data_IF_017271401060
#
_entry.id   IF_017271401060
#
_cell.length_a   1.000
_cell.length_b   1.000
_cell.length_c   1.000
_cell.angle_alpha   90.00
_cell.angle_beta   90.00
_cell.angle_gamma   90.00
#
_symmetry.space_group_name_H-M   'P 1'
#
loop_
_entity.id
_entity.type
_entity.pdbx_description
1 polymer ?
#
# COMPACT_ATOMS: atom_id res chain seq x y z
N UNK A 1 -14.58 -53.02 -9.84
CA UNK A 1 -16.29 -52.59 -9.46
C UNK A 1 -15.97 -50.94 -9.81
N UNK A 2 -16.81 -51.14 -10.72
CA UNK A 2 -16.87 -49.41 -11.65
C UNK A 2 -18.08 -48.93 -10.61
N UNK A 3 -18.14 -48.11 -9.92
CA UNK A 3 -19.74 -47.62 -9.81
C UNK A 3 -19.86 -46.56 -10.83
N UNK A 4 -20.98 -46.90 -11.22
CA UNK A 4 -21.86 -45.91 -12.41
C UNK A 4 -21.97 -44.85 -11.56
N UNK A 5 -21.50 -43.46 -12.44
CA UNK A 5 -21.71 -42.13 -11.61
C UNK A 5 -23.35 -41.80 -11.97
N UNK A 6 -23.72 -41.42 -11.20
CA UNK A 6 -25.66 -40.92 -11.83
C UNK A 6 -25.12 -39.76 -12.89
N UNK A 7 -26.06 -39.84 -13.93
CA UNK A 7 -25.85 -38.79 -15.00
C UNK A 7 -26.64 -37.45 -13.98
N UNK A 8 -26.02 -36.51 -13.97
CA UNK A 8 -26.56 -35.03 -13.54
C UNK A 8 -28.32 -34.85 -14.14
N UNK A 9 -28.27 -35.01 -15.41
CA UNK A 9 -29.34 -34.58 -15.84
C UNK A 9 -30.51 -35.79 -15.96
N UNK A 10 -30.40 -36.79 -15.15
CA UNK A 10 -31.21 -37.68 -15.07
C UNK A 10 -31.74 -37.99 -13.62
N UNK A 11 -31.42 -36.72 -12.72
CA UNK A 11 -31.50 -37.19 -11.22
C UNK A 11 -30.82 -36.09 -10.41
N UNK A 12 -30.95 -34.54 -11.01
CA UNK A 12 -30.34 -33.54 -10.05
C UNK A 12 -30.72 -33.14 -8.62
N UNK A 13 -32.13 -33.43 -8.44
CA UNK A 13 -32.36 -33.44 -6.97
C UNK A 13 -31.90 -34.22 -5.81
N UNK A 14 -31.25 -35.46 -6.70
CA UNK A 14 -30.82 -36.68 -5.60
C UNK A 14 -29.22 -36.20 -5.37
N UNK A 15 -28.03 -35.86 -6.36
CA UNK A 15 -27.21 -35.37 -6.79
C UNK A 15 -27.07 -33.73 -5.88
N UNK A 16 -27.99 -32.64 -5.86
CA UNK A 16 -28.46 -31.86 -4.96
C UNK A 16 -28.15 -32.52 -3.34
N UNK A 17 -29.14 -33.15 -2.56
CA UNK A 17 -29.40 -33.56 -1.57
C UNK A 17 -27.92 -34.56 -1.34
N UNK A 18 -27.38 -35.37 -1.72
CA UNK A 18 -26.24 -35.85 -1.67
C UNK A 18 -25.21 -34.88 -1.28
N UNK A 19 -24.81 -33.97 -2.36
CA UNK A 19 -24.02 -32.52 -2.07
C UNK A 19 -24.11 -32.06 -0.62
N UNK A 20 -25.40 -31.56 -0.43
CA UNK A 20 -25.99 -30.79 0.66
C UNK A 20 -25.45 -31.69 1.86
N UNK A 21 -25.95 -33.01 2.12
CA UNK A 21 -25.44 -33.69 3.15
C UNK A 21 -23.83 -34.22 3.18
N UNK A 22 -23.13 -33.42 2.16
CA UNK A 22 -21.54 -33.98 2.31
C UNK A 22 -20.94 -32.89 3.00
N UNK A 23 -21.97 -31.78 2.63
CA UNK A 23 -21.15 -30.09 2.92
C UNK A 23 -21.97 -30.22 4.59
N UNK A 24 -23.17 -30.62 5.00
CA UNK A 24 -23.41 -30.86 6.29
C UNK A 24 -22.22 -31.59 7.04
N UNK A 25 -22.10 -32.84 6.45
CA UNK A 25 -20.42 -33.69 7.17
C UNK A 25 -19.31 -33.06 7.24
N UNK A 26 -19.39 -32.28 6.19
CA UNK A 26 -18.06 -31.48 5.93
C UNK A 26 -17.62 -29.88 7.12
N UNK A 27 -19.05 -29.57 7.02
CA UNK A 27 -19.38 -28.58 8.20
C UNK A 27 -19.03 -28.89 9.65
N UNK A 28 -19.48 -30.33 10.23
CA UNK A 28 -19.74 -30.71 11.38
C UNK A 28 -17.97 -31.31 11.63
N UNK A 29 -17.63 -31.96 10.90
CA UNK A 29 -16.40 -32.54 11.20
C UNK A 29 -15.46 -31.04 11.00
N UNK A 30 -15.53 -30.21 10.44
CA UNK A 30 -15.06 -28.69 10.42
C UNK A 30 -14.88 -28.25 11.88
N UNK A 31 -15.50 -28.31 12.38
CA UNK A 31 -16.09 -27.33 13.78
C UNK A 31 -15.58 -28.69 14.84
N UNK A 32 -15.42 -29.92 14.81
CA UNK A 32 -15.10 -30.81 15.81
C UNK A 32 -13.18 -30.31 15.19
N UNK A 33 -12.78 -30.99 14.56
CA UNK A 33 -11.23 -30.50 14.40
C UNK A 33 -10.51 -29.85 14.22
N UNK A 34 -11.29 -28.22 13.96
CA UNK A 34 -10.50 -27.22 13.76
C UNK A 34 -11.42 -25.73 14.64
N UNK A 35 -12.29 -25.97 15.47
CA UNK A 35 -13.07 -25.44 16.00
C UNK A 35 -12.23 -24.69 16.84
N UNK A 36 -10.79 -25.30 17.63
CA UNK A 36 -10.23 -24.99 19.11
C UNK A 36 -9.63 -23.46 18.09
N UNK A 37 -9.04 -23.41 17.23
CA UNK A 37 -8.52 -22.17 16.26
C UNK A 37 -9.47 -21.03 16.78
N UNK A 38 -10.79 -21.14 16.68
CA UNK A 38 -12.18 -19.70 16.88
C UNK A 38 -11.33 -19.87 18.23
N UNK A 39 -11.62 -20.91 19.05
CA UNK A 39 -11.33 -20.54 20.52
C UNK A 39 -10.53 -20.04 20.84
N UNK A 40 -8.76 -20.66 20.40
CA UNK A 40 -7.75 -19.45 20.33
C UNK A 40 -7.84 -18.26 19.71
N UNK A 41 -8.49 -18.08 18.86
CA UNK A 41 -8.39 -16.72 18.39
C UNK A 41 -9.45 -15.59 19.33
N UNK A 42 -10.60 -16.19 19.56
CA UNK A 42 -11.47 -15.51 20.67
C UNK A 42 -10.63 -15.17 21.59
N UNK A 43 -9.79 -15.55 22.71
CA UNK A 43 -9.15 -15.57 23.50
C UNK A 43 -7.85 -14.75 22.85
N UNK A 44 -6.96 -14.88 22.35
CA UNK A 44 -6.25 -13.89 21.98
C UNK A 44 -6.73 -12.12 21.98
N UNK A 45 -7.74 -12.43 21.00
CA UNK A 45 -8.84 -11.08 21.24
C UNK A 45 -8.86 -10.74 22.11
N UNK A 46 -9.41 -11.54 23.60
CA UNK A 46 -9.71 -10.68 24.51
C UNK A 46 -8.35 -9.93 25.44
N UNK A 47 -7.55 -10.92 25.25
CA UNK A 47 -5.87 -10.82 25.65
C UNK A 47 -5.56 -9.61 25.31
N UNK A 48 -5.48 -9.38 23.92
CA UNK A 48 -5.15 -7.90 23.37
C UNK A 48 -5.95 -6.90 23.80
N UNK A 49 -7.04 -6.87 23.94
CA UNK A 49 -7.52 -6.16 24.79
C UNK A 49 -7.21 -5.79 25.85
N UNK A 50 -7.60 -6.42 26.72
CA UNK A 50 -6.23 -6.34 28.28
C UNK A 50 -5.37 -6.00 28.01
N UNK A 51 -4.31 -6.63 27.48
CA UNK A 51 -3.24 -5.57 27.33
C UNK A 51 -3.45 -4.19 26.26
N UNK A 52 -4.31 -3.97 25.56
CA UNK A 52 -4.65 -2.50 24.98
C UNK A 52 -2.83 -2.40 24.44
N UNK A 53 -2.98 -3.59 23.36
CA UNK A 53 -1.55 -3.73 22.66
C UNK A 53 -1.86 -2.92 21.13
N UNK A 54 -2.94 -2.62 21.06
CA UNK A 54 -3.50 -1.97 19.79
C UNK A 54 -4.63 -1.00 20.94
N UNK A 55 -4.18 0.27 21.64
CA UNK A 55 -5.14 1.12 21.67
C UNK A 55 -5.88 1.22 20.56
N UNK A 56 -7.65 1.13 20.79
CA UNK A 56 -8.85 1.42 20.23
C UNK A 56 -8.89 3.06 19.36
N UNK A 57 -7.65 3.46 19.41
CA UNK A 57 -7.14 4.39 18.59
C UNK A 57 -7.06 4.01 16.84
N UNK A 58 -8.69 3.21 16.41
CA UNK A 58 -8.63 3.69 15.17
C UNK A 58 -9.68 5.33 15.31
N UNK A 59 -8.51 6.36 15.49
CA UNK A 59 -8.27 7.70 14.67
C UNK A 59 -8.91 7.21 13.14
N UNK A 60 -10.39 7.02 12.65
CA UNK A 60 -10.59 7.06 12.18
C UNK A 60 -9.70 7.94 11.09
N UNK A 61 -9.38 7.52 9.79
CA UNK A 61 -8.64 7.80 8.90
C UNK A 61 -8.79 9.39 8.33
N UNK A 62 -10.10 9.49 8.82
CA UNK A 62 -10.83 11.37 8.43
C UNK A 62 -9.53 11.59 9.86
N UNK A 63 -8.65 12.70 9.53
CA UNK A 63 -7.76 13.91 9.85
C UNK A 63 -6.14 13.48 9.95
N UNK A 64 -5.75 12.49 9.86
CA UNK A 64 -4.06 12.98 9.57
C UNK A 64 -4.28 13.59 7.66
N UNK A 65 -4.97 14.94 7.68
CA UNK A 65 -4.49 15.40 6.58
C UNK A 65 -3.44 16.22 5.86
N UNK A 66 -2.36 15.21 5.80
CA UNK A 66 -1.21 15.58 5.18
C UNK A 66 -1.05 16.24 3.85
N UNK A 67 -0.61 17.64 4.73
CA UNK A 67 -0.65 18.56 4.24
C UNK A 67 0.51 18.62 2.78
N UNK A 68 -0.11 17.89 1.73
CA UNK A 68 0.77 17.38 0.46
C UNK A 68 0.94 18.76 -0.44
N UNK A 69 2.07 19.57 -1.13
CA UNK A 69 1.75 20.63 -1.78
C UNK A 69 1.18 20.27 -2.88
N UNK A 70 0.04 20.90 -3.24
CA UNK A 70 -1.13 20.92 -4.26
C UNK A 70 -0.29 20.49 -5.64
N UNK A 71 -0.48 18.61 -6.01
CA UNK A 71 0.16 18.58 -7.23
C UNK A 71 -0.62 19.65 -8.30
N UNK A 72 0.74 19.91 -9.01
CA UNK A 72 -0.30 20.51 -10.72
C UNK A 72 -0.40 19.56 -11.42
N UNK A 73 -1.62 19.81 -11.95
CA UNK A 73 -2.99 19.19 -12.80
C UNK A 73 -2.18 19.12 -14.05
N UNK A 74 -1.48 20.17 -14.23
CA UNK A 74 -0.83 20.33 -15.60
C UNK A 74 0.87 20.35 -16.04
N UNK A 75 1.06 20.09 -17.11
CA UNK A 75 2.82 19.73 -17.29
C UNK A 75 3.24 21.33 -17.66
N UNK A 76 2.41 22.47 -17.71
CA UNK A 76 2.67 23.58 -17.71
C UNK A 76 3.00 24.09 -16.36
N UNK A 77 1.66 23.83 -15.13
CA UNK A 77 1.95 24.36 -13.85
C UNK A 77 2.84 23.27 -13.34
N UNK A 78 3.23 22.08 -13.81
CA UNK A 78 4.43 21.51 -13.16
C UNK A 78 5.59 21.61 -13.55
N UNK A 79 6.24 22.07 -14.37
CA UNK A 79 7.54 22.72 -14.78
C UNK A 79 7.34 24.42 -13.84
N UNK A 80 6.53 24.86 -14.14
CA UNK A 80 6.41 26.34 -13.05
C UNK A 80 7.20 26.11 -12.03
N UNK A 81 6.10 24.79 -11.42
CA UNK A 81 6.41 24.66 -9.46
C UNK A 81 7.88 23.95 -9.88
N UNK A 82 8.20 23.07 -10.36
CA UNK A 82 9.71 22.62 -9.96
C UNK A 82 10.45 23.35 -10.24
N UNK A 83 10.33 24.51 -11.18
CA UNK A 83 11.28 25.61 -11.46
C UNK A 83 11.55 26.92 -9.90
N UNK A 84 10.28 26.96 -9.30
CA UNK A 84 10.36 27.25 -8.24
C UNK A 84 10.99 26.47 -7.07
N UNK A 85 11.60 25.51 -6.99
CA UNK A 85 12.00 24.17 -5.89
C UNK A 85 13.84 25.12 -6.29
N UNK A 86 14.12 25.65 -5.16
CA UNK A 86 15.83 25.78 -4.92
C UNK A 86 16.93 24.96 -5.34
N UNK A 87 16.65 23.32 -5.37
CA UNK A 87 16.74 21.74 -5.85
C UNK A 87 17.20 22.05 -7.35
N UNK A 88 16.53 22.61 -8.21
CA UNK A 88 16.08 22.41 -9.58
C UNK A 88 16.49 23.60 -9.96
N UNK A 89 16.67 24.64 -9.18
CA UNK A 89 17.46 26.02 -10.08
C UNK A 89 19.11 25.96 -10.69
N UNK A 90 19.16 25.97 -12.10
CA UNK A 90 20.15 25.94 -12.83
C UNK A 90 21.16 27.44 -12.55
N UNK A 91 20.71 28.04 -12.22
CA UNK A 91 21.61 29.43 -11.56
C UNK A 91 22.88 29.33 -10.91
N UNK A 92 22.80 28.05 -10.10
CA UNK A 92 23.61 27.15 -9.23
C UNK A 92 24.80 27.18 -9.57
N UNK A 93 24.44 26.86 -11.09
CA UNK A 93 25.41 26.18 -12.18
C UNK A 93 25.64 26.88 -13.31
N UNK A 94 25.18 28.02 -13.61
CA UNK A 94 24.88 28.97 -14.70
C UNK A 94 26.29 29.64 -14.64
N UNK A 95 26.56 29.98 -16.00
CA UNK A 95 28.04 30.93 -16.24
C UNK A 95 28.13 32.50 -15.02
N UNK A 96 26.63 32.84 -14.76
CA UNK A 96 26.64 33.92 -13.73
C UNK A 96 26.83 33.59 -12.09
N UNK A 97 26.61 32.27 -12.38
CA UNK A 97 27.25 31.71 -10.58
C UNK A 97 28.33 32.30 -10.10
N UNK A 98 29.04 33.61 -10.04
CA UNK A 98 30.13 33.55 -9.30
C UNK A 98 30.24 33.63 -7.93
N UNK A 99 31.44 32.22 -7.28
CA UNK A 99 31.24 32.42 -6.19
C UNK A 99 31.95 33.36 -5.36
N UNK A 100 32.07 33.90 -4.21
CA UNK A 100 32.55 35.22 -3.54
C UNK A 100 33.58 34.16 -3.01
N UNK A 101 34.61 34.26 -4.22
CA UNK A 101 35.70 33.59 -3.90
C UNK A 101 35.90 32.41 -5.05
N UNK A 102 35.79 32.77 -5.96
CA UNK A 102 36.58 31.71 -7.28
C UNK A 102 37.60 31.90 -7.29
N UNK A 103 38.38 30.46 -7.92
CA UNK A 103 39.71 30.20 -8.51
C UNK A 103 40.41 31.28 -9.71
N UNK A 104 39.05 31.49 -10.27
CA UNK A 104 39.31 32.38 -11.73
C UNK A 104 39.67 34.10 -11.27
N UNK A 105 39.05 34.50 -9.74
CA UNK A 105 39.40 35.71 -9.53
C UNK A 105 40.44 35.62 -8.37
N UNK A 106 41.11 34.61 -8.13
CA UNK A 106 42.00 34.32 -7.39
C UNK A 106 43.49 34.53 -8.22
N UNK A 107 43.30 33.79 -9.77
CA UNK A 107 44.45 33.83 -10.50
C UNK A 107 44.08 35.07 -11.44
N UNK A 108 43.58 35.70 -11.78
CA UNK A 108 43.49 36.57 -12.51
C UNK A 108 43.08 36.54 -13.97
N UNK A 109 42.13 35.66 -14.20
CA UNK A 109 41.65 35.23 -15.73
C UNK A 109 40.78 36.40 -15.98
N UNK A 110 40.90 36.60 -17.46
CA UNK A 110 40.02 36.96 -17.71
C UNK A 110 38.89 36.27 -18.20
N UNK A 111 37.12 36.98 -18.24
CA UNK A 111 36.31 36.46 -17.79
C UNK A 111 35.70 35.28 -19.29
N UNK A 112 36.57 35.94 -20.16
CA UNK A 112 36.15 35.26 -21.66
C UNK A 112 36.96 34.12 -21.75
N UNK A 113 37.67 33.32 -20.69
CA UNK A 113 38.91 32.46 -20.47
C UNK A 113 37.87 31.51 -20.22
N UNK A 114 36.90 31.49 -19.38
CA UNK A 114 36.28 30.52 -18.78
C UNK A 114 34.85 29.73 -18.95
N UNK A 115 35.11 28.16 -19.23
CA UNK A 115 34.17 27.75 -20.13
C UNK A 115 32.66 28.01 -19.59
#
# INVERSE_FOLDING_TARGET
MTEDKPDFRANSGAILNETILKELKSVARWEREWGFQLQKYRQLQKETKRLNVFPDEAKSEEEIMVNHPKCPVTTSKQIGWLVNDPRFNLEKFGRQSKPIGSLDKKLGWPIEGCP
#
